data_IF_239207714750
#
_entry.id   IF_239207714750
#
_cell.length_a   1.000
_cell.length_b   1.000
_cell.length_c   1.000
_cell.angle_alpha   90.00
_cell.angle_beta   90.00
_cell.angle_gamma   90.00
#
_symmetry.space_group_name_H-M   'P 1'
#
loop_
_entity.id
_entity.type
_entity.pdbx_description
1 polymer ?
#
# COMPACT_ATOMS: atom_id res chain seq x y z
N UNK A 1 -5.66 -25.18 -11.10
CA UNK A 1 -5.95 -22.85 -11.41
C UNK A 1 -4.86 -23.14 -9.96
N UNK A 2 -5.19 -21.94 -9.98
CA UNK A 2 -4.51 -20.99 -8.70
C UNK A 2 -5.94 -20.63 -7.83
N UNK A 3 -6.98 -21.14 -8.28
CA UNK A 3 -8.27 -20.75 -7.71
C UNK A 3 -8.15 -22.21 -7.28
N UNK A 4 -7.97 -23.32 -7.60
CA UNK A 4 -8.54 -24.35 -6.96
C UNK A 4 -7.39 -24.80 -5.92
N UNK A 5 -5.91 -24.43 -5.28
CA UNK A 5 -5.96 -24.24 -4.58
C UNK A 5 -6.33 -23.97 -3.30
N UNK A 6 -7.06 -22.15 -3.43
CA UNK A 6 -7.25 -21.50 -2.09
C UNK A 6 -8.55 -21.92 -1.68
N UNK A 7 -9.34 -23.49 -2.33
CA UNK A 7 -10.16 -24.06 -1.83
C UNK A 7 -10.13 -25.95 -1.85
N UNK A 8 -8.90 -25.81 -1.83
CA UNK A 8 -8.50 -27.13 -1.41
C UNK A 8 -8.82 -27.33 0.23
N UNK A 9 -9.53 -28.77 0.70
CA UNK A 9 -9.58 -28.97 2.41
C UNK A 9 -8.52 -28.79 2.97
N UNK A 10 -7.08 -29.21 2.28
CA UNK A 10 -6.01 -29.45 3.71
C UNK A 10 -5.10 -28.19 3.01
N UNK A 11 -5.36 -27.13 1.69
CA UNK A 11 -4.43 -26.21 1.27
C UNK A 11 -4.59 -24.87 1.36
N UNK A 12 -6.11 -24.69 1.83
CA UNK A 12 -7.10 -23.42 1.20
C UNK A 12 -7.33 -22.84 2.58
N UNK A 13 -8.65 -21.99 2.68
CA UNK A 13 -9.05 -21.63 3.60
C UNK A 13 -10.14 -22.53 4.31
N UNK A 14 -10.02 -22.73 5.74
CA UNK A 14 -11.12 -23.45 6.61
C UNK A 14 -12.07 -22.49 7.07
N UNK A 15 -13.41 -22.87 6.83
CA UNK A 15 -14.28 -21.54 7.48
C UNK A 15 -15.55 -22.52 8.42
N UNK A 16 -15.11 -23.85 8.45
CA UNK A 16 -16.08 -24.54 9.07
C UNK A 16 -16.15 -24.97 10.76
N UNK A 17 -15.69 -24.25 11.13
CA UNK A 17 -15.29 -24.14 12.60
C UNK A 17 -15.69 -22.96 13.59
N UNK A 18 -15.99 -23.36 14.79
CA UNK A 18 -17.08 -22.95 15.80
C UNK A 18 -16.95 -21.64 15.52
N UNK A 19 -15.80 -20.87 14.81
CA UNK A 19 -15.93 -19.38 15.78
C UNK A 19 -16.20 -18.32 14.08
N UNK A 20 -16.68 -19.15 12.81
CA UNK A 20 -16.97 -18.31 11.88
C UNK A 20 -15.68 -17.66 11.10
N UNK A 21 -14.87 -18.54 11.79
CA UNK A 21 -13.32 -17.24 11.47
C UNK A 21 -12.48 -18.33 10.24
N UNK A 22 -12.06 -17.70 9.24
CA UNK A 22 -11.53 -18.28 8.44
C UNK A 22 -9.48 -18.68 9.00
N UNK A 23 -9.65 -19.73 8.89
CA UNK A 23 -8.11 -20.15 9.22
C UNK A 23 -7.06 -20.24 8.01
N UNK A 24 -6.23 -20.26 7.71
CA UNK A 24 -4.96 -20.41 6.61
C UNK A 24 -4.66 -21.62 6.69
N UNK A 25 -4.43 -22.65 5.96
CA UNK A 25 -3.82 -23.53 5.86
C UNK A 25 -2.16 -23.11 5.94
N UNK A 26 -1.21 -23.83 6.57
CA UNK A 26 0.40 -23.43 6.35
C UNK A 26 0.94 -23.17 4.10
N UNK A 27 0.27 -24.18 3.03
CA UNK A 27 0.35 -24.11 2.17
C UNK A 27 0.16 -22.18 1.41
N UNK A 28 -1.35 -21.80 2.03
CA UNK A 28 -2.39 -20.77 1.36
C UNK A 28 -1.38 -19.73 1.90
N UNK A 29 -0.82 -19.54 3.63
CA UNK A 29 -0.08 -18.53 3.95
C UNK A 29 1.38 -18.43 3.60
N UNK A 30 2.28 -19.22 3.11
CA UNK A 30 3.04 -19.41 2.20
C UNK A 30 3.10 -18.82 1.04
N UNK A 31 2.18 -19.36 0.06
CA UNK A 31 1.43 -19.40 -1.14
C UNK A 31 1.76 -17.05 -0.61
N UNK A 32 0.83 -16.65 0.17
CA UNK A 32 0.35 -15.51 0.07
C UNK A 32 1.23 -14.97 0.03
N UNK A 33 2.45 -15.28 1.43
CA UNK A 33 3.56 -14.27 1.58
C UNK A 33 4.87 -14.08 0.47
N UNK A 34 4.75 -15.10 -0.58
CA UNK A 34 5.58 -15.50 -1.56
C UNK A 34 5.33 -14.61 -2.67
N UNK A 35 3.91 -14.61 -3.00
CA UNK A 35 3.75 -13.69 -3.89
C UNK A 35 3.75 -12.45 -3.84
N UNK A 36 2.89 -12.46 -2.62
CA UNK A 36 3.44 -10.89 -2.48
C UNK A 36 4.41 -9.73 -1.82
N UNK A 37 5.48 -11.02 -1.77
CA UNK A 37 6.86 -10.63 -1.39
C UNK A 37 7.56 -10.37 -2.74
N UNK A 38 7.40 -11.28 -4.08
CA UNK A 38 7.64 -11.23 -5.39
C UNK A 38 6.76 -10.13 -6.21
N UNK A 39 5.78 -9.92 -6.04
CA UNK A 39 4.52 -9.36 -6.89
C UNK A 39 4.98 -7.87 -6.87
N UNK A 40 5.19 -7.33 -5.22
CA UNK A 40 5.03 -6.11 -4.57
C UNK A 40 5.56 -5.83 -3.51
N UNK A 41 6.38 -6.17 -2.64
CA UNK A 41 7.03 -5.86 -1.75
C UNK A 41 8.53 -5.55 -2.35
N UNK A 42 9.25 -6.71 -3.19
CA UNK A 42 10.48 -6.24 -3.81
C UNK A 42 10.74 -5.66 -4.83
N UNK A 43 9.76 -5.57 -5.48
CA UNK A 43 9.79 -4.64 -6.86
C UNK A 43 9.71 -3.12 -6.13
N UNK A 44 8.89 -3.11 -5.29
CA UNK A 44 8.43 -2.17 -4.65
C UNK A 44 9.52 -1.15 -3.40
N UNK A 45 9.76 -1.75 -3.08
CA UNK A 45 11.41 -1.67 -1.85
C UNK A 45 12.18 -0.95 -3.06
N UNK A 46 12.50 -2.17 -4.39
CA UNK A 46 14.19 -2.17 -5.00
C UNK A 46 13.77 -0.54 -5.79
N UNK A 47 12.35 -0.29 -6.27
CA UNK A 47 11.84 0.95 -7.37
C UNK A 47 12.28 2.07 -6.39
N UNK A 48 11.53 1.92 -5.24
CA UNK A 48 11.26 3.16 -4.30
C UNK A 48 13.16 3.88 -3.78
N UNK A 49 13.77 2.93 -3.67
CA UNK A 49 15.21 2.75 -3.07
C UNK A 49 15.92 3.48 -3.94
N UNK A 50 15.81 2.83 -5.56
CA UNK A 50 16.36 3.61 -7.18
C UNK A 50 16.21 5.28 -7.30
N UNK A 51 14.78 5.59 -6.82
CA UNK A 51 14.42 6.54 -7.41
C UNK A 51 15.03 7.84 -6.27
N UNK A 52 15.15 7.13 -4.86
CA UNK A 52 15.43 8.22 -3.63
C UNK A 52 16.54 8.27 -4.02
N UNK A 53 17.89 7.33 -4.25
CA UNK A 53 19.40 7.59 -4.70
C UNK A 53 19.05 8.68 -5.65
N UNK A 54 17.94 8.64 -6.87
CA UNK A 54 18.31 9.55 -8.08
C UNK A 54 17.83 10.89 -7.69
N UNK A 55 17.23 11.28 -6.50
CA UNK A 55 16.19 12.37 -6.44
C UNK A 55 17.45 13.47 -6.08
N UNK A 56 17.56 14.78 -6.94
CA UNK A 56 19.06 15.86 -6.46
C UNK A 56 17.71 16.59 -5.11
N UNK A 57 16.94 16.88 -5.62
CA UNK A 57 16.31 18.08 -4.35
C UNK A 57 15.97 17.53 -2.91
N UNK A 58 16.79 17.65 -2.19
CA UNK A 58 16.44 17.33 -0.48
C UNK A 58 15.40 17.88 -0.32
N UNK A 59 14.35 18.88 -0.89
CA UNK A 59 13.06 18.29 -0.35
C UNK A 59 12.53 17.27 -0.80
N UNK A 60 12.70 17.17 -1.80
CA UNK A 60 11.65 16.09 -2.47
C UNK A 60 11.86 14.52 -2.06
N UNK A 61 13.30 14.39 -1.59
CA UNK A 61 13.75 13.19 -1.16
C UNK A 61 13.42 13.39 0.17
N UNK A 62 13.56 14.41 1.01
CA UNK A 62 12.63 14.11 2.52
C UNK A 62 11.09 13.91 2.24
N UNK A 63 10.87 14.28 1.14
CA UNK A 63 9.12 13.82 0.99
C UNK A 63 8.96 12.45 0.88
N UNK A 64 9.87 11.97 0.03
CA UNK A 64 10.03 10.39 -0.70
C UNK A 64 10.32 9.48 0.68
N UNK A 65 11.21 9.96 2.07
CA UNK A 65 10.98 9.19 3.14
C UNK A 65 9.78 8.35 3.55
N UNK A 66 9.35 9.50 3.91
CA UNK A 66 7.77 9.73 4.22
C UNK A 66 7.05 8.38 3.15
N UNK A 67 7.09 8.83 1.98
CA UNK A 67 6.13 7.18 1.28
C UNK A 67 7.01 6.21 1.31
N UNK A 68 8.38 6.03 1.52
CA UNK A 68 8.63 4.56 2.12
C UNK A 68 8.25 4.07 2.74
N UNK A 69 8.13 5.04 4.00
CA UNK A 69 7.72 4.27 5.69
C UNK A 69 6.35 4.14 5.30
N UNK A 70 5.62 4.92 4.80
CA UNK A 70 4.31 4.76 3.96
C UNK A 70 4.03 3.38 3.85
N UNK A 71 4.90 2.98 2.76
CA UNK A 71 4.82 1.75 2.43
C UNK A 71 5.12 0.78 3.22
N UNK A 72 6.24 0.71 3.94
CA UNK A 72 7.20 -0.25 4.77
C UNK A 72 5.56 -0.27 5.73
N UNK A 73 5.11 0.47 6.45
CA UNK A 73 3.73 0.37 7.66
C UNK A 73 2.45 -0.62 6.38
N UNK A 74 2.11 -0.29 5.39
CA UNK A 74 1.42 -1.02 4.55
C UNK A 74 1.63 -2.75 4.32
N UNK A 75 2.80 -2.35 3.68
CA UNK A 75 3.44 -4.18 4.08
C UNK A 75 3.53 -4.82 5.44
N UNK A 76 3.79 -4.10 6.34
CA UNK A 76 3.79 -5.07 7.91
C UNK A 76 2.36 -5.30 8.28
N UNK A 77 1.80 -4.22 7.89
CA UNK A 77 -0.14 -4.36 7.67
C UNK A 77 -0.58 -5.59 7.22
N UNK A 78 -0.28 -5.83 5.92
CA UNK A 78 -0.30 -6.74 4.87
C UNK A 78 -0.15 -8.20 5.37
N UNK A 79 1.21 -8.31 6.04
CA UNK A 79 1.91 -9.24 6.35
C UNK A 79 1.31 -10.24 7.91
N UNK A 80 1.46 -9.13 8.61
CA UNK A 80 0.67 -9.05 10.22
C UNK A 80 -0.98 -9.63 10.04
N UNK A 81 -1.18 -9.24 8.54
CA UNK A 81 -2.68 -9.63 8.61
C UNK A 81 -2.64 -10.82 8.12
N UNK A 82 -2.30 -11.97 6.91
CA UNK A 82 -1.70 -12.73 7.12
C UNK A 82 -1.32 -13.75 7.98
N UNK A 83 -0.48 -13.33 8.96
CA UNK A 83 -0.01 -13.88 9.94
C UNK A 83 -1.37 -14.38 11.37
N UNK A 84 -1.95 -13.13 11.04
CA UNK A 84 -3.29 -13.20 12.20
C UNK A 84 -3.97 -14.34 11.79
N UNK A 85 -4.26 -15.08 10.89
CA UNK A 85 -5.20 -15.91 10.49
C UNK A 85 -4.47 -17.55 11.27
N UNK A 86 -3.28 -17.46 11.64
CA UNK A 86 -2.74 -18.30 11.80
C UNK A 86 -2.30 -18.37 13.34
N UNK A 87 -1.88 -17.05 13.95
CA UNK A 87 -1.64 -17.29 14.88
C UNK A 87 -2.96 -17.09 15.87
N UNK A 88 -3.64 -16.50 15.20
CA UNK A 88 -5.27 -16.98 16.26
C UNK A 88 -5.32 -18.38 16.53
N UNK A 89 -4.74 -19.72 15.98
CA UNK A 89 -4.85 -20.33 16.27
C UNK A 89 -4.01 -21.08 18.01
N UNK A 90 -2.95 -20.06 17.86
CA UNK A 90 -2.37 -20.54 18.57
C UNK A 90 -2.00 -19.33 20.07
N UNK A 91 -2.89 -18.21 19.95
CA UNK A 91 -2.90 -17.24 20.82
C UNK A 91 -4.43 -16.43 20.35
N UNK A 92 -5.63 -17.23 20.97
CA UNK A 92 -6.92 -16.40 20.85
C UNK A 92 -6.76 -15.02 21.28
N UNK A 93 -6.96 -14.27 19.92
CA UNK A 93 -7.43 -13.06 20.75
C UNK A 93 -6.57 -11.97 20.11
N UNK A 94 -5.49 -12.99 19.69
CA UNK A 94 -4.55 -12.02 18.60
C UNK A 94 -5.05 -11.05 17.41
N UNK A 95 -6.19 -11.91 17.11
CA UNK A 95 -6.63 -10.90 15.96
C UNK A 95 -7.10 -9.51 16.02
N UNK A 96 -7.50 -9.74 17.40
CA UNK A 96 -8.31 -8.33 18.06
C UNK A 96 -7.01 -7.07 18.20
N UNK A 97 -6.36 -7.79 18.95
CA UNK A 97 -4.90 -6.86 19.12
C UNK A 97 -4.66 -6.49 18.00
N UNK A 98 -4.27 -7.28 16.81
CA UNK A 98 -3.99 -7.05 15.46
C UNK A 98 -4.61 -6.08 14.96
N UNK A 99 -6.02 -6.04 14.43
CA UNK A 99 -7.18 -5.19 14.07
C UNK A 99 -6.52 -3.76 14.89
N UNK A 100 -6.57 -3.60 15.88
CA UNK A 100 -6.24 -2.37 16.38
C UNK A 100 -5.12 -1.77 15.51
N UNK A 101 -4.19 -2.29 15.84
CA UNK A 101 -2.67 -2.10 15.41
C UNK A 101 -2.53 -2.01 14.04
N UNK A 102 -3.40 -2.91 13.07
CA UNK A 102 -3.39 -2.84 11.39
C UNK A 102 -4.00 -1.32 11.42
N UNK A 103 -4.94 -1.05 12.03
CA UNK A 103 -6.01 0.03 11.52
C UNK A 103 -5.34 1.13 11.64
N UNK A 104 -3.99 1.52 12.99
CA UNK A 104 -2.81 2.56 12.88
C UNK A 104 -2.47 2.50 11.81
N UNK A 105 -1.35 1.13 11.60
CA UNK A 105 -0.63 0.86 10.52
C UNK A 105 -1.23 1.89 8.94
N UNK A 106 -2.01 1.12 8.66
CA UNK A 106 -3.32 1.18 7.91
C UNK A 106 -3.23 3.08 7.23
N UNK A 107 -4.00 3.60 8.60
CA UNK A 107 -4.53 5.16 8.42
C UNK A 107 -2.96 5.61 8.38
N UNK A 108 -1.98 5.56 8.96
CA UNK A 108 -0.82 6.44 9.56
C UNK A 108 0.12 6.25 8.29
N UNK A 109 0.09 4.81 7.46
CA UNK A 109 0.72 4.43 6.41
C UNK A 109 -0.12 5.21 5.20
N UNK A 110 -1.32 4.52 4.85
CA UNK A 110 -1.84 5.42 3.78
C UNK A 110 -1.30 7.20 3.68
N UNK A 111 -1.43 7.43 5.17
CA UNK A 111 -1.29 9.73 4.99
C UNK A 111 0.21 9.55 4.76
N UNK A 112 1.12 9.09 5.33
CA UNK A 112 2.09 9.06 4.90
C UNK A 112 2.74 9.12 3.25
N UNK A 113 1.90 7.89 2.36
CA UNK A 113 2.29 7.73 1.20
C UNK A 113 1.41 8.77 0.44
N UNK A 114 0.06 8.93 0.75
CA UNK A 114 -0.49 10.67 -0.38
C UNK A 114 0.61 11.84 0.47
N UNK A 115 1.18 12.16 1.85
CA UNK A 115 2.38 13.49 1.97
C UNK A 115 3.11 12.99 1.46
N UNK A 116 4.01 12.01 1.21
CA UNK A 116 5.02 11.71 0.80
C UNK A 116 4.73 11.95 -1.40
N UNK A 117 3.92 11.71 -1.25
CA UNK A 117 3.96 11.82 -3.09
C UNK A 117 2.78 12.09 -3.78
N UNK A 118 1.20 11.55 -3.21
CA UNK A 118 0.48 12.01 -3.65
C UNK A 118 -0.17 13.64 -3.58
N UNK A 119 0.26 14.43 -2.65
CA UNK A 119 0.06 15.87 -2.61
C UNK A 119 0.84 16.62 -3.66
N UNK A 120 1.85 16.32 -4.35
CA UNK A 120 2.37 16.93 -5.18
C UNK A 120 2.06 17.06 -6.39
N UNK A 121 1.16 15.82 -7.18
CA UNK A 121 0.76 15.71 -8.22
C UNK A 121 -0.48 16.69 -8.22
N UNK A 122 -1.25 16.60 -7.25
CA UNK A 122 -2.44 17.86 -7.46
C UNK A 122 -2.24 19.30 -7.81
N UNK A 123 -0.64 19.69 -7.03
CA UNK A 123 -0.17 20.84 -6.66
C UNK A 123 -0.08 20.86 -8.68
N UNK A 124 0.56 20.58 -8.83
CA UNK A 124 1.14 20.37 -10.55
C UNK A 124 0.20 20.90 -11.14
N UNK A 125 -1.30 19.83 -11.20
CA UNK A 125 -2.23 19.65 -12.09
C UNK A 125 -2.80 20.93 -12.09
N UNK A 126 -3.43 21.79 -10.22
CA UNK A 126 -3.70 22.94 -10.84
C UNK A 126 -3.06 24.41 -11.13
N UNK A 127 -1.26 24.08 -11.77
CA UNK A 127 -0.66 24.72 -11.90
C UNK A 127 -0.87 25.00 -13.45
N UNK A 128 -0.49 23.94 -13.85
CA UNK A 128 -0.70 23.24 -15.36
C UNK A 128 -2.20 24.43 -16.21
N UNK A 129 -2.93 24.12 -15.24
CA UNK A 129 -4.64 24.61 -15.29
C UNK A 129 -4.63 25.62 -15.28
N UNK A 130 -3.85 26.32 -14.49
CA UNK A 130 -3.70 27.72 -13.99
C UNK A 130 -2.85 28.78 -15.42
N UNK A 131 -1.83 28.18 -15.67
CA UNK A 131 -1.16 28.40 -16.41
C UNK A 131 -1.70 28.45 -18.22
N UNK A 132 -2.44 27.48 -18.22
CA UNK A 132 -3.32 27.51 -19.99
C UNK A 132 -4.20 28.42 -19.96
N UNK A 133 -4.97 28.57 -18.71
CA UNK A 133 -5.91 29.52 -18.73
C UNK A 133 -5.69 31.03 -19.01
N UNK A 134 -4.63 31.31 -18.17
CA UNK A 134 -3.45 32.76 -18.24
C UNK A 134 -3.36 33.00 -19.81
N UNK A 135 -2.60 32.01 -20.26
CA UNK A 135 -2.65 31.80 -22.10
C UNK A 135 -3.42 32.27 -22.58
N UNK A 136 -5.15 31.60 -22.67
CA UNK A 136 -6.04 31.51 -22.88
C UNK A 136 -6.30 33.01 -23.03
N UNK A 137 -7.01 33.45 -22.06
CA UNK A 137 -7.17 34.88 -21.69
C UNK A 137 -6.31 35.76 -22.41
N UNK A 138 -4.95 35.55 -22.32
CA UNK A 138 -3.86 36.70 -22.98
C UNK A 138 -4.30 36.57 -24.93
N UNK A 139 -4.32 35.30 -25.57
CA UNK A 139 -4.46 35.02 -26.68
C UNK A 139 -6.17 36.20 -27.03
N UNK A 140 -7.07 35.37 -26.05
CA UNK A 140 -8.35 36.41 -26.57
C UNK A 140 -7.72 37.45 -26.53
N UNK A 141 -7.56 38.12 -25.39
CA UNK A 141 -7.26 39.88 -25.15
C UNK A 141 -6.53 40.50 -26.45
N UNK A 142 -5.38 40.02 -26.96
CA UNK A 142 -4.64 39.84 -28.20
C UNK A 142 -5.42 39.91 -29.27
N UNK A 143 -6.29 39.18 -29.32
CA UNK A 143 -7.50 39.06 -30.93
C UNK A 143 -8.59 40.21 -30.83
N UNK A 144 -9.10 40.70 -30.04
CA UNK A 144 -9.66 41.74 -29.93
C UNK A 144 -9.50 43.13 -29.84
N UNK A 145 -8.41 43.35 -29.83
CA UNK A 145 -7.58 45.05 -29.72
C UNK A 145 -7.18 44.79 -31.24
#
# INVERSE_FOLDING_TARGET
SMIGFMFGEETGVDITGPTWVPIYHLPLFIYLVVVHSISSTIPTIYLSTMIYKKLEDPMIRNKWKFFMVGIHSLNIFMYGTYSSYILEVILPGFRFGWSIAGLILVVVGGYMVFYGVGRQLGKEEIKFTTDNLEEIKRIMQTKYN
#
